data_IF_657643146978
#
_entry.id   IF_657643146978
#
_cell.length_a   1.000
_cell.length_b   1.000
_cell.length_c   1.000
_cell.angle_alpha   90.00
_cell.angle_beta   90.00
_cell.angle_gamma   90.00
#
_symmetry.space_group_name_H-M   'P 1'
#
loop_
_entity.id
_entity.type
_entity.pdbx_description
1 polymer ?
#
# COMPACT_ATOMS: atom_id res chain seq x y z
N UNK A 1 68.04 -24.64 -13.60
CA UNK A 1 67.37 -23.72 -13.32
C UNK A 1 66.03 -24.09 -12.39
N UNK A 2 65.79 -24.18 -11.35
CA UNK A 2 64.43 -24.73 -11.05
C UNK A 2 63.23 -23.41 -10.34
N UNK A 3 62.17 -23.43 -11.19
CA UNK A 3 61.03 -22.79 -10.93
C UNK A 3 60.63 -22.94 -9.19
N UNK A 4 60.14 -22.06 -8.38
CA UNK A 4 59.63 -22.02 -7.09
C UNK A 4 58.10 -22.74 -7.53
N UNK A 5 57.76 -23.23 -6.53
CA UNK A 5 56.37 -23.90 -5.99
C UNK A 5 55.53 -23.27 -5.51
N UNK A 6 53.86 -22.72 -5.94
CA UNK A 6 53.07 -22.20 -5.62
C UNK A 6 52.83 -22.68 -4.03
N UNK A 7 51.99 -22.13 -3.27
CA UNK A 7 51.67 -22.17 -1.90
C UNK A 7 49.83 -23.25 -1.95
N UNK A 8 49.77 -24.07 -1.28
CA UNK A 8 48.72 -24.46 -1.21
C UNK A 8 47.63 -23.76 -0.10
N UNK A 9 46.19 -23.97 -0.53
CA UNK A 9 45.24 -23.25 -0.17
C UNK A 9 44.93 -24.18 1.37
N UNK A 10 44.53 -22.80 1.85
CA UNK A 10 44.10 -23.95 3.27
C UNK A 10 42.47 -23.72 3.50
N UNK A 11 42.32 -24.44 4.47
CA UNK A 11 40.79 -24.91 4.09
C UNK A 11 40.48 -24.09 6.10
N UNK A 12 39.15 -23.27 5.78
CA UNK A 12 38.78 -23.12 6.74
C UNK A 12 38.55 -23.86 7.83
N UNK A 13 38.53 -23.79 9.01
CA UNK A 13 37.94 -24.80 10.42
C UNK A 13 36.56 -24.85 10.55
N UNK A 14 35.98 -25.68 10.57
CA UNK A 14 34.33 -26.27 11.07
C UNK A 14 34.22 -25.52 12.23
N UNK A 15 33.28 -24.67 12.11
CA UNK A 15 32.69 -24.31 13.66
C UNK A 15 31.21 -24.81 13.94
N UNK A 16 30.99 -25.22 15.11
CA UNK A 16 30.26 -26.65 15.79
C UNK A 16 29.11 -25.72 16.01
N UNK A 17 28.12 -26.48 15.82
CA UNK A 17 26.73 -26.43 16.29
C UNK A 17 26.67 -26.04 17.73
N UNK A 18 26.07 -25.17 18.16
CA UNK A 18 26.01 -25.06 19.52
C UNK A 18 24.26 -25.11 19.71
N UNK A 19 24.16 -25.97 20.18
CA UNK A 19 22.82 -27.05 21.14
C UNK A 19 22.15 -26.43 22.04
N UNK A 20 20.82 -25.99 22.53
CA UNK A 20 19.79 -25.69 22.64
C UNK A 20 20.72 -26.50 24.40
N UNK A 21 20.05 -25.70 25.38
CA UNK A 21 20.11 -26.08 27.05
C UNK A 21 19.60 -24.42 27.67
N UNK A 22 18.76 -24.39 28.69
CA UNK A 22 17.38 -25.10 29.12
C UNK A 22 17.53 -24.03 30.01
N UNK A 23 16.30 -24.29 31.26
CA UNK A 23 15.60 -23.73 32.49
C UNK A 23 14.95 -22.66 32.30
N UNK A 24 13.84 -22.44 32.52
CA UNK A 24 12.89 -22.95 33.62
C UNK A 24 12.60 -21.93 34.66
N UNK A 25 12.28 -20.66 34.68
CA UNK A 25 11.61 -20.29 35.80
C UNK A 25 10.10 -19.98 36.04
N UNK A 26 9.17 -20.66 36.84
CA UNK A 26 8.27 -20.52 37.28
C UNK A 26 7.14 -19.41 37.17
N UNK A 27 5.83 -19.95 37.29
CA UNK A 27 4.43 -19.60 37.63
C UNK A 27 4.52 -18.81 38.42
N UNK A 28 3.29 -17.89 38.41
CA UNK A 28 2.78 -17.50 39.73
C UNK A 28 1.23 -16.71 38.72
N UNK A 29 0.01 -17.48 38.82
CA UNK A 29 -0.85 -17.72 39.70
C UNK A 29 -1.65 -16.40 40.41
N UNK A 30 -3.03 -16.41 39.55
CA UNK A 30 -4.54 -16.12 39.96
C UNK A 30 -4.48 -14.74 40.98
N UNK A 31 -5.67 -14.00 40.32
CA UNK A 31 -6.92 -13.68 41.26
C UNK A 31 -7.52 -12.93 41.03
N UNK A 32 -8.83 -13.23 40.83
CA UNK A 32 -10.21 -12.48 40.18
C UNK A 32 -10.55 -11.26 41.17
N UNK A 33 -11.00 -10.78 40.77
CA UNK A 33 -12.57 -9.66 41.58
C UNK A 33 -13.04 -8.86 40.14
N UNK A 34 -14.82 -9.24 40.51
CA UNK A 34 -15.71 -8.68 40.50
C UNK A 34 -16.19 -8.61 40.97
N UNK A 35 -17.02 -6.94 41.85
CA UNK A 35 -18.28 -6.89 42.67
C UNK A 35 -19.19 -7.03 41.54
N UNK A 36 -20.67 -7.64 41.69
CA UNK A 36 -21.78 -7.80 41.60
C UNK A 36 -22.30 -6.20 42.21
N UNK A 37 -23.21 -5.79 41.58
CA UNK A 37 -24.79 -5.36 41.99
C UNK A 37 -24.48 -3.78 42.60
N UNK A 38 -25.87 -2.55 41.92
CA UNK A 38 -26.66 -2.19 42.64
C UNK A 38 -27.57 -2.25 41.87
N UNK A 39 -29.08 -2.44 41.60
CA UNK A 39 -30.15 -2.16 41.23
C UNK A 39 -31.08 -1.09 42.65
N UNK A 40 -30.96 -0.64 41.82
CA UNK A 40 -32.20 0.83 42.25
C UNK A 40 -33.38 1.78 41.60
N UNK A 41 -34.74 1.37 41.95
CA UNK A 41 -35.68 1.16 40.92
C UNK A 41 -36.88 2.62 41.22
N UNK A 42 -37.21 3.40 40.67
CA UNK A 42 -38.48 3.59 40.39
C UNK A 42 -38.39 5.72 40.62
N UNK A 43 -39.38 6.68 40.23
CA UNK A 43 -40.71 6.19 40.05
C UNK A 43 -40.99 6.76 38.43
N UNK A 44 -41.97 6.58 38.04
CA UNK A 44 -42.76 7.19 37.04
C UNK A 44 -43.85 8.28 37.40
N UNK A 45 -43.47 9.56 37.33
CA UNK A 45 -44.77 10.53 37.25
C UNK A 45 -45.27 10.73 35.65
N UNK A 46 -47.17 9.90 35.66
CA UNK A 46 -47.32 10.81 34.82
C UNK A 46 -48.17 12.07 35.21
N UNK A 47 -49.10 12.37 33.98
CA UNK A 47 -49.78 13.52 33.40
C UNK A 47 -49.07 14.89 33.09
N UNK A 48 -49.92 16.09 32.09
CA UNK A 48 -51.03 15.40 30.86
C UNK A 48 -50.31 16.64 29.81
N UNK A 49 -50.92 16.71 28.75
CA UNK A 49 -50.88 17.67 27.98
C UNK A 49 -52.03 18.07 28.10
N UNK A 50 -52.76 19.44 27.52
CA UNK A 50 -53.29 19.96 26.17
C UNK A 50 -52.13 20.87 25.26
N UNK A 51 -52.60 20.86 24.00
CA UNK A 51 -53.95 21.16 22.93
C UNK A 51 -53.39 22.73 22.66
N UNK A 52 -53.12 22.64 21.54
CA UNK A 52 -53.56 23.68 20.32
C UNK A 52 -52.83 24.69 20.57
N UNK A 53 -52.30 25.55 19.78
CA UNK A 53 -52.04 25.73 18.17
C UNK A 53 -50.62 26.89 18.16
N UNK A 54 -50.60 27.11 16.25
CA UNK A 54 -49.80 28.29 15.86
C UNK A 54 -49.59 29.19 15.93
N UNK A 55 -48.07 29.93 15.64
CA UNK A 55 -47.86 30.91 14.65
C UNK A 55 -46.91 30.93 13.67
N UNK A 56 -47.75 30.73 12.26
CA UNK A 56 -46.44 30.84 11.28
C UNK A 56 -45.44 32.00 11.72
N UNK A 57 -44.45 32.00 11.26
CA UNK A 57 -43.16 32.88 11.18
C UNK A 57 -42.06 32.18 10.04
N UNK A 58 -42.12 32.46 8.76
CA UNK A 58 -41.66 33.04 7.66
C UNK A 58 -40.08 32.71 7.69
N UNK A 59 -39.21 31.82 8.16
CA UNK A 59 -37.88 31.62 7.81
C UNK A 59 -37.92 31.44 5.75
N UNK A 60 -38.10 32.46 5.17
CA UNK A 60 -37.50 32.58 3.99
C UNK A 60 -35.72 32.31 3.51
N UNK A 61 -35.35 31.74 3.76
CA UNK A 61 -34.10 30.99 3.27
C UNK A 61 -33.62 30.01 2.86
N UNK A 62 -34.15 28.59 2.37
CA UNK A 62 -34.18 27.14 1.49
C UNK A 62 -34.74 26.94 0.35
N UNK A 63 -33.41 27.65 -0.45
CA UNK A 63 -33.93 27.83 -1.88
C UNK A 63 -32.56 28.22 -2.51
N UNK A 64 -31.71 28.24 -2.49
CA UNK A 64 -30.60 28.41 -3.30
C UNK A 64 -29.10 27.48 -2.59
N UNK A 65 -29.22 26.98 -1.76
CA UNK A 65 -27.99 26.10 -1.36
C UNK A 65 -27.70 24.98 -1.83
N UNK A 66 -28.16 24.45 -3.31
CA UNK A 66 -28.12 22.84 -3.93
C UNK A 66 -27.89 22.73 -5.50
N UNK A 67 -27.08 24.21 -5.75
CA UNK A 67 -25.96 23.76 -6.91
C UNK A 67 -24.91 24.71 -7.11
N UNK A 68 -24.07 24.13 -5.75
CA UNK A 68 -22.52 24.27 -5.47
C UNK A 68 -21.88 23.43 -4.80
N UNK A 69 -22.41 21.88 -5.27
CA UNK A 69 -21.50 20.84 -5.13
C UNK A 69 -20.54 20.97 -6.58
N UNK A 70 -19.38 21.51 -6.34
CA UNK A 70 -18.42 21.29 -7.61
C UNK A 70 -18.57 19.68 -8.03
N UNK A 71 -18.81 19.93 -9.36
CA UNK A 71 -19.48 18.74 -10.34
C UNK A 71 -18.26 17.71 -9.77
N UNK A 72 -18.87 16.26 -9.08
CA UNK A 72 -18.54 15.28 -9.49
C UNK A 72 -19.16 14.78 -10.70
N UNK A 73 -18.33 15.49 -11.55
CA UNK A 73 -18.21 14.48 -12.85
C UNK A 73 -18.02 13.19 -12.49
N UNK A 74 -18.93 12.59 -12.69
CA UNK A 74 -18.98 10.77 -12.80
C UNK A 74 -17.41 10.57 -13.59
N UNK A 75 -16.52 10.34 -12.67
CA UNK A 75 -15.31 9.78 -13.23
C UNK A 75 -15.07 8.70 -13.87
N UNK A 76 -15.07 8.51 -15.00
CA UNK A 76 -15.06 7.61 -15.87
C UNK A 76 -14.29 6.28 -15.31
N UNK A 77 -14.80 4.80 -14.77
CA UNK A 77 -14.20 3.98 -14.11
C UNK A 77 -13.47 3.22 -15.48
N UNK A 78 -12.36 3.13 -15.37
CA UNK A 78 -11.42 2.22 -16.43
C UNK A 78 -10.93 1.36 -15.88
N UNK A 79 -11.33 0.12 -16.37
CA UNK A 79 -10.47 -1.08 -16.15
C UNK A 79 -9.77 -1.80 -16.13
N UNK A 80 -9.07 -2.35 -15.90
CA UNK A 80 -7.20 -2.59 -15.72
C UNK A 80 -6.63 -3.33 -15.13
N UNK A 81 -5.53 -3.85 -14.91
CA UNK A 81 -4.57 -4.68 -13.80
C UNK A 81 -3.52 -3.96 -13.88
N UNK A 82 -2.70 -3.88 -12.77
CA UNK A 82 -1.60 -2.75 -12.09
C UNK A 82 -0.76 -4.00 -12.44
N UNK A 83 0.30 -3.66 -13.32
CA UNK A 83 1.62 -4.60 -13.42
C UNK A 83 2.58 -3.40 -12.16
N UNK A 84 3.56 -4.53 -11.56
CA UNK A 84 4.17 -4.16 -10.44
C UNK A 84 5.60 -5.13 -10.45
N UNK A 85 6.80 -4.92 -10.19
CA UNK A 85 8.11 -4.88 -10.46
C UNK A 85 8.52 -4.62 -9.35
N UNK A 86 9.06 -5.58 -7.83
CA UNK A 86 9.61 -4.82 -6.74
C UNK A 86 10.33 -6.14 -6.56
N UNK A 87 11.62 -5.95 -5.71
CA UNK A 87 12.52 -6.63 -4.78
C UNK A 87 12.42 -6.77 -3.70
N UNK A 88 11.74 -7.92 -3.15
CA UNK A 88 11.05 -8.06 -1.74
C UNK A 88 9.73 -8.36 -1.91
N UNK A 89 9.28 -9.03 -0.80
CA UNK A 89 7.72 -9.37 -0.38
C UNK A 89 6.59 -7.89 -0.69
N UNK A 90 6.09 -8.04 -1.14
CA UNK A 90 5.27 -6.62 -1.49
C UNK A 90 3.37 -7.43 -0.85
N UNK A 91 2.65 -6.63 -0.29
CA UNK A 91 1.82 -6.27 -0.39
C UNK A 91 1.13 -5.29 -1.06
N UNK A 92 -0.25 -5.55 -1.64
CA UNK A 92 -0.57 -3.98 -2.37
C UNK A 92 -2.22 -4.37 -1.96
N UNK A 93 -2.54 -2.99 -1.95
CA UNK A 93 -3.61 -2.17 -1.28
C UNK A 93 -4.31 -1.37 -2.50
N UNK A 94 -5.37 -1.35 -2.23
CA UNK A 94 -6.53 -0.26 -3.25
C UNK A 94 -7.58 0.08 -2.49
N UNK A 95 -7.77 1.15 -1.94
CA UNK A 95 -8.70 2.17 -1.53
C UNK A 95 -8.45 1.72 -0.13
N UNK A 96 -6.69 0.99 0.75
CA UNK A 96 -7.21 0.11 2.06
C UNK A 96 -7.41 -1.04 1.85
N UNK A 97 -7.72 -1.52 0.62
CA UNK A 97 -8.90 -3.31 0.87
C UNK A 97 -7.08 -3.79 0.16
N UNK A 98 -6.73 -5.28 1.08
CA UNK A 98 -5.36 -5.87 0.35
C UNK A 98 -6.13 -6.51 -0.56
N UNK A 99 -4.86 -6.56 -1.61
CA UNK A 99 -5.28 -7.39 -2.79
C UNK A 99 -4.93 -8.39 -2.37
N UNK A 100 -5.05 -10.01 -3.11
CA UNK A 100 -4.19 -11.28 -3.12
C UNK A 100 -3.96 -10.74 -4.63
N UNK A 101 -2.82 -11.22 -4.53
CA UNK A 101 -1.39 -11.22 -5.60
C UNK A 101 -1.61 -13.07 -6.36
N UNK A 102 -1.73 -12.88 -8.19
CA UNK A 102 -0.94 -13.79 -8.32
C UNK A 102 0.12 -13.59 -9.19
N UNK A 103 0.36 -14.65 -9.42
CA UNK A 103 1.80 -15.18 -10.28
C UNK A 103 3.06 -14.44 -9.56
N UNK A 104 3.42 -15.02 -8.47
CA UNK A 104 4.50 -14.12 -7.49
C UNK A 104 5.94 -15.16 -8.19
N UNK A 105 6.67 -14.39 -8.31
CA UNK A 105 7.78 -15.34 -9.03
C UNK A 105 8.39 -16.54 -7.62
N UNK A 106 9.27 -17.40 -7.99
CA UNK A 106 9.42 -18.45 -7.27
C UNK A 106 10.44 -18.52 -6.33
N UNK A 107 11.28 -17.43 -6.47
CA UNK A 107 12.66 -16.98 -6.13
C UNK A 107 12.23 -16.17 -4.53
N UNK A 108 10.97 -15.95 -4.75
CA UNK A 108 10.48 -14.87 -3.37
C UNK A 108 11.53 -13.64 -2.99
N UNK A 109 12.41 -13.48 -4.33
CA UNK A 109 13.21 -12.27 -4.02
C UNK A 109 13.08 -11.27 -5.15
N UNK A 110 12.36 -11.32 -6.35
CA UNK A 110 12.30 -10.99 -7.20
C UNK A 110 10.74 -10.73 -7.62
N UNK A 111 9.96 -10.15 -7.08
CA UNK A 111 8.30 -9.82 -7.12
C UNK A 111 8.16 -9.19 -8.35
N UNK A 112 7.50 -10.51 -9.14
CA UNK A 112 6.65 -9.67 -10.37
C UNK A 112 5.44 -10.08 -9.91
N UNK A 113 4.53 -9.24 -10.39
CA UNK A 113 3.43 -9.13 -9.26
C UNK A 113 2.32 -8.50 -10.98
N UNK A 114 1.69 -9.46 -11.49
CA UNK A 114 0.05 -8.86 -12.18
C UNK A 114 -0.73 -8.68 -11.38
N UNK A 115 -1.29 -7.54 -10.81
CA UNK A 115 -2.32 -7.84 -9.94
C UNK A 115 -4.01 -7.93 -10.57
N UNK A 116 -4.46 -8.95 -10.42
CA UNK A 116 -6.00 -8.86 -11.11
C UNK A 116 -6.81 -7.45 -11.71
N UNK A 117 -7.75 -8.16 -12.59
CA UNK A 117 -7.96 -7.19 -13.32
C UNK A 117 -9.15 -6.17 -12.36
N UNK A 118 -9.40 -4.96 -11.92
CA UNK A 118 -9.84 -4.43 -11.68
C UNK A 118 -10.53 -2.44 -12.32
N UNK A 119 -11.61 -2.10 -11.59
CA UNK A 119 -12.29 -0.53 -11.98
C UNK A 119 -10.76 0.02 -11.22
N UNK A 120 -10.66 1.05 -12.25
CA UNK A 120 -9.77 2.48 -11.30
C UNK A 120 -10.16 3.71 -11.97
N UNK A 121 -10.34 4.47 -10.43
CA UNK A 121 -11.21 6.13 -11.23
C UNK A 121 -9.98 7.03 -10.55
N UNK A 122 -10.13 8.16 -10.88
CA UNK A 122 -9.48 8.97 -10.82
C UNK A 122 -9.81 9.38 -8.98
N UNK A 123 -9.00 9.53 -8.10
CA UNK A 123 -9.08 9.52 -6.89
C UNK A 123 -8.32 8.37 -6.01
N UNK A 124 -8.37 7.16 -6.80
CA UNK A 124 -8.44 6.09 -6.60
C UNK A 124 -6.91 5.87 -5.82
N UNK A 125 -6.63 5.14 -4.76
CA UNK A 125 -5.60 5.26 -3.79
C UNK A 125 -4.63 3.72 -4.09
N UNK A 126 -3.37 3.86 -4.59
CA UNK A 126 -2.77 2.14 -4.40
C UNK A 126 -1.34 2.18 -3.80
N UNK A 127 -1.18 1.62 -2.64
CA UNK A 127 -0.26 1.53 -1.89
C UNK A 127 0.65 -0.23 -1.47
N UNK A 128 1.75 0.41 -1.43
CA UNK A 128 2.91 -1.18 -1.27
C UNK A 128 3.23 -1.03 -0.30
N UNK A 129 2.81 -2.16 0.69
CA UNK A 129 3.31 -2.66 1.86
C UNK A 129 4.67 -3.22 1.35
N UNK A 130 6.00 -2.75 1.63
CA UNK A 130 7.07 -3.75 0.84
C UNK A 130 7.89 -4.07 2.08
N UNK A 131 8.28 -5.61 2.07
CA UNK A 131 9.32 -5.63 3.10
C UNK A 131 10.10 -6.45 2.30
N UNK A 132 11.59 -5.51 2.10
CA UNK A 132 12.52 -5.79 1.55
C UNK A 132 14.19 -6.17 2.60
N UNK A 133 14.12 -7.14 3.12
CA UNK A 133 15.66 -7.52 3.63
C UNK A 133 17.15 -7.26 3.28
N UNK A 134 16.46 -7.01 1.78
CA UNK A 134 17.72 -6.30 0.99
C UNK A 134 18.20 -4.69 0.37
N UNK A 135 19.34 -4.51 0.21
CA UNK A 135 19.37 -2.75 -0.08
C UNK A 135 19.57 -2.55 -1.26
N UNK A 136 19.09 -3.86 -1.88
CA UNK A 136 18.08 -2.93 -3.73
C UNK A 136 16.65 -3.39 -3.58
N UNK A 137 16.62 -2.20 -3.39
CA UNK A 137 14.79 -1.95 -3.44
C UNK A 137 13.98 -0.70 -4.25
N UNK A 138 14.36 -1.62 -5.84
CA UNK A 138 13.67 -1.01 -6.99
C UNK A 138 12.44 -1.24 -7.01
N UNK A 139 11.62 -0.21 -7.48
CA UNK A 139 10.09 -0.72 -7.74
C UNK A 139 10.06 -0.03 -8.86
N UNK A 140 9.21 -0.70 -9.43
CA UNK A 140 8.41 0.31 -11.05
C UNK A 140 6.94 -0.57 -11.12
N UNK A 141 6.01 0.49 -11.73
CA UNK A 141 4.70 0.23 -11.88
C UNK A 141 4.59 0.74 -12.26
N UNK A 142 3.13 0.22 -13.42
CA UNK A 142 2.21 0.93 -14.47
C UNK A 142 0.72 0.43 -14.25
N UNK A 143 -0.14 1.48 -14.99
CA UNK A 143 -1.69 0.24 -15.13
C UNK A 143 -2.21 0.49 -16.33
N UNK A 144 -1.93 -1.33 -16.60
CA UNK A 144 -2.45 -1.88 -18.32
C UNK A 144 -3.86 -1.74 -18.00
N UNK A 145 -4.49 -1.04 -19.10
CA UNK A 145 -5.95 -0.79 -19.13
C UNK A 145 -6.57 -1.77 -20.20
N UNK A 146 -7.65 -2.30 -19.43
CA UNK A 146 -8.27 -3.45 -20.57
C UNK A 146 -8.90 -2.88 -22.06
N UNK A 147 -9.06 -3.84 -22.85
CA UNK A 147 -9.55 -3.66 -24.25
C UNK A 147 -8.60 -2.51 -25.42
N UNK A 148 -7.29 -3.00 -25.32
CA UNK A 148 -6.29 -1.87 -26.07
C UNK A 148 -6.59 -1.10 -25.56
N UNK A 149 -7.12 -0.09 -24.08
CA UNK A 149 -7.04 1.14 -23.21
C UNK A 149 -5.79 1.36 -23.12
N UNK A 150 -4.59 1.19 -23.18
CA UNK A 150 -3.32 1.16 -23.26
C UNK A 150 -2.46 1.35 -21.97
N UNK A 151 -1.19 2.14 -21.30
CA UNK A 151 -0.73 2.08 -20.42
C UNK A 151 -0.70 3.14 -19.47
N UNK A 152 -0.72 3.40 -18.44
CA UNK A 152 -0.61 4.74 -17.19
C UNK A 152 0.82 4.28 -16.80
N UNK A 153 1.95 4.52 -17.18
CA UNK A 153 2.99 4.70 -16.43
C UNK A 153 3.51 5.09 -15.28
N UNK A 154 3.58 4.98 -14.20
CA UNK A 154 3.65 5.83 -12.94
C UNK A 154 4.78 6.17 -13.19
N UNK A 155 5.01 7.79 -13.12
CA UNK A 155 6.67 8.30 -13.05
C UNK A 155 7.06 8.41 -11.57
N UNK A 156 8.14 9.03 -11.12
CA UNK A 156 8.98 9.18 -9.83
C UNK A 156 7.89 10.42 -8.82
N UNK A 157 7.60 10.90 -9.78
CA UNK A 157 7.05 12.27 -9.08
C UNK A 157 5.78 12.06 -8.78
N UNK A 158 4.57 10.75 -9.02
CA UNK A 158 3.30 10.44 -8.52
C UNK A 158 3.77 9.60 -7.14
N UNK A 159 5.09 9.20 -6.71
CA UNK A 159 5.17 8.09 -5.65
C UNK A 159 5.41 9.11 -4.50
N UNK A 160 4.83 8.26 -3.34
CA UNK A 160 5.12 9.39 -2.12
C UNK A 160 5.14 7.71 -1.03
N UNK A 161 6.86 8.34 -0.62
CA UNK A 161 6.72 7.60 0.87
C UNK A 161 5.80 7.94 1.89
N UNK A 162 5.55 6.65 2.47
CA UNK A 162 4.71 6.96 3.50
C UNK A 162 5.06 6.64 5.50
N UNK A 163 6.07 6.29 4.97
CA UNK A 163 6.91 5.84 6.37
C UNK A 163 6.90 4.21 6.35
N UNK A 164 7.65 3.70 7.44
CA UNK A 164 7.92 2.50 8.33
C UNK A 164 6.23 2.10 9.01
N UNK A 165 6.11 0.46 9.19
CA UNK A 165 5.17 0.41 9.98
C UNK A 165 3.42 1.18 9.58
N UNK A 166 3.45 2.16 8.72
CA UNK A 166 2.28 2.87 8.54
C UNK A 166 0.96 1.82 8.30
N UNK A 167 -0.05 1.64 9.13
CA UNK A 167 -1.14 0.74 8.33
C UNK A 167 -1.61 1.08 7.04
N UNK A 168 -1.56 0.20 6.10
CA UNK A 168 -1.58 0.33 4.31
C UNK A 168 -3.39 0.37 4.34
N UNK A 169 -4.01 -0.31 5.00
CA UNK A 169 -5.67 0.18 4.98
C UNK A 169 -5.98 1.29 5.31
N UNK A 170 -5.31 2.52 6.15
CA UNK A 170 -5.69 3.63 7.00
C UNK A 170 -5.32 4.90 6.25
N UNK A 171 -4.63 4.88 4.66
CA UNK A 171 -4.07 5.32 4.07
C UNK A 171 -5.16 6.04 3.15
N UNK A 172 -5.22 7.24 3.08
CA UNK A 172 -6.32 8.32 1.77
C UNK A 172 -5.67 8.74 1.01
N UNK A 173 -6.44 9.19 0.33
CA UNK A 173 -5.51 10.38 -0.80
C UNK A 173 -5.11 11.45 -0.13
N UNK A 174 -5.96 11.80 0.69
CA UNK A 174 -5.63 13.25 1.73
C UNK A 174 -4.08 13.02 2.19
N UNK A 175 -3.93 11.32 2.85
CA UNK A 175 -2.66 11.05 3.43
C UNK A 175 -1.38 11.34 2.50
N UNK A 176 -1.72 10.59 0.94
CA UNK A 176 -0.75 10.36 -0.28
C UNK A 176 -0.50 11.72 -0.48
N UNK A 177 -1.34 12.99 -0.59
CA UNK A 177 -0.57 14.27 -0.70
C UNK A 177 -0.77 15.28 0.33
N UNK A 178 -0.41 15.10 1.42
CA UNK A 178 -0.20 15.66 2.42
C UNK A 178 1.37 15.18 2.51
N UNK A 179 1.90 13.67 2.03
CA UNK A 179 2.49 13.54 1.98
C UNK A 179 3.84 14.22 0.76
N UNK A 180 5.14 14.89 1.09
CA UNK A 180 6.09 15.49 0.12
C UNK A 180 7.58 15.08 0.47
N UNK A 181 7.36 13.20 0.32
CA UNK A 181 8.74 12.88 0.74
C UNK A 181 8.54 12.14 -1.13
N UNK A 182 9.10 12.34 -1.76
CA UNK A 182 9.23 11.54 -3.04
C UNK A 182 10.74 10.34 -2.94
N UNK A 183 10.26 9.31 -3.23
CA UNK A 183 11.18 8.44 -3.76
C UNK A 183 12.69 8.70 -4.18
N UNK A 184 13.82 8.03 -3.95
CA UNK A 184 14.94 8.43 -4.83
C UNK A 184 14.91 8.03 -6.25
N UNK A 185 15.24 8.38 -7.05
CA UNK A 185 15.22 7.43 -8.60
C UNK A 185 16.46 5.84 -8.30
N UNK A 186 15.82 4.98 -8.99
CA UNK A 186 16.77 3.56 -8.67
C UNK A 186 17.01 3.12 -10.04
N UNK A 187 18.10 2.29 -10.03
CA UNK A 187 18.77 1.66 -11.54
C UNK A 187 18.41 0.10 -11.34
N UNK A 188 17.30 -0.11 -12.42
CA UNK A 188 17.22 -1.58 -12.40
C UNK A 188 19.03 -2.97 -12.40
N UNK A 189 18.93 -3.67 -11.56
CA UNK A 189 19.75 -4.78 -12.21
C UNK A 189 19.07 -5.45 -13.42
N UNK A 190 20.00 -6.54 -13.90
CA UNK A 190 19.56 -7.00 -15.39
C UNK A 190 17.99 -7.59 -14.97
N UNK A 191 17.84 -8.26 -13.69
CA UNK A 191 17.05 -9.27 -13.53
C UNK A 191 15.17 -8.34 -13.60
N UNK A 192 15.17 -7.24 -12.76
CA UNK A 192 14.44 -6.32 -12.78
C UNK A 192 13.77 -5.79 -14.05
N UNK A 193 14.95 -5.68 -14.82
CA UNK A 193 14.82 -5.34 -16.39
C UNK A 193 14.09 -6.05 -16.97
N UNK A 194 14.75 -7.92 -16.78
CA UNK A 194 13.50 -8.92 -17.60
C UNK A 194 12.46 -9.25 -17.07
N UNK A 195 12.47 -8.80 -15.92
CA UNK A 195 10.99 -8.58 -15.40
C UNK A 195 9.78 -7.51 -16.07
N UNK A 196 10.87 -6.82 -15.98
CA UNK A 196 9.55 -5.20 -16.49
C UNK A 196 9.03 -5.83 -17.88
N UNK A 197 10.07 -6.15 -18.72
CA UNK A 197 9.67 -6.74 -20.39
C UNK A 197 8.96 -7.85 -20.27
N UNK A 198 9.40 -8.92 -19.27
CA UNK A 198 7.77 -9.94 -19.45
C UNK A 198 6.39 -9.76 -18.83
N UNK A 199 6.38 -8.35 -18.10
CA UNK A 199 5.36 -7.96 -18.02
C UNK A 199 4.24 -7.17 -18.65
N UNK A 200 5.53 -6.50 -20.03
CA UNK A 200 4.97 -5.81 -21.20
C UNK A 200 4.73 -4.57 -20.62
N UNK A 201 5.27 -4.17 -19.83
CA UNK A 201 5.69 -2.39 -19.38
C UNK A 201 6.25 -1.47 -20.43
N UNK A 202 5.49 -0.93 -20.92
CA UNK A 202 5.91 0.29 -21.98
C UNK A 202 7.03 1.30 -21.21
N UNK A 203 7.55 1.83 -22.19
CA UNK A 203 8.13 3.20 -21.91
C UNK A 203 7.99 4.09 -20.81
N UNK A 204 8.73 4.80 -19.98
CA UNK A 204 8.28 5.98 -19.60
C UNK A 204 7.57 5.74 -17.92
N UNK A 205 7.74 4.61 -17.53
CA UNK A 205 7.25 4.01 -15.91
C UNK A 205 8.70 4.18 -15.27
N UNK A 206 8.97 5.17 -14.00
CA UNK A 206 10.73 5.24 -13.07
C UNK A 206 10.61 4.25 -12.37
N UNK A 207 12.01 3.85 -12.20
CA UNK A 207 12.35 2.73 -11.12
C UNK A 207 12.38 3.92 -9.52
N UNK A 208 11.87 3.29 -8.72
CA UNK A 208 12.50 4.03 -7.44
C UNK A 208 12.73 3.65 -6.57
N UNK A 209 13.51 4.32 -5.76
CA UNK A 209 13.68 3.54 -4.23
C UNK A 209 13.58 4.12 -3.13
N UNK A 210 13.09 3.37 -1.64
CA UNK A 210 13.41 4.47 -0.32
C UNK A 210 14.75 4.46 -0.50
N UNK A 211 14.78 6.06 0.92
CA UNK A 211 16.17 6.26 1.49
C UNK A 211 16.74 4.95 1.58
N UNK A 212 17.85 5.05 2.02
CA UNK A 212 19.00 3.76 2.87
C UNK A 212 18.54 2.92 3.87
N UNK A 213 18.78 1.53 3.68
CA UNK A 213 18.26 0.45 4.55
C UNK A 213 17.49 0.64 5.85
N UNK A 214 16.31 0.56 5.25
CA UNK A 214 14.96 0.36 6.20
C UNK A 214 14.79 -0.64 6.57
N UNK A 215 15.01 -1.59 7.96
CA UNK A 215 15.09 -3.09 8.38
C UNK A 215 13.88 -3.33 8.55
N UNK A 216 12.67 -2.69 8.43
CA UNK A 216 11.20 -3.15 8.61
C UNK A 216 10.24 -2.76 7.53
N UNK A 217 9.19 -3.39 7.21
CA UNK A 217 8.36 -2.84 6.35
C UNK A 217 8.17 -1.32 6.28
N UNK A 218 7.46 -1.07 5.09
CA UNK A 218 7.07 0.52 5.04
C UNK A 218 6.21 0.22 3.58
N UNK A 219 5.37 1.88 3.87
CA UNK A 219 4.31 1.90 2.93
C UNK A 219 4.77 2.88 1.84
N UNK A 220 4.58 2.70 0.91
CA UNK A 220 4.87 3.72 -0.60
C UNK A 220 3.52 3.27 -1.75
N UNK A 221 3.29 4.50 -1.95
CA UNK A 221 2.33 4.52 -2.83
C UNK A 221 1.69 5.97 -3.79
N UNK A 222 1.13 5.53 -4.75
CA UNK A 222 0.74 6.83 -5.55
C UNK A 222 -0.86 7.06 -5.54
N UNK A 223 -1.52 7.99 -6.07
CA UNK A 223 -2.85 8.60 -6.28
C UNK A 223 -3.31 8.06 -8.01
N UNK A 224 -4.11 8.10 -8.22
CA UNK A 224 -4.62 7.48 -9.73
C UNK A 224 -5.10 9.23 -10.00
N UNK A 225 -4.64 10.01 -10.63
CA UNK A 225 -5.44 11.24 -11.35
C UNK A 225 -6.12 11.30 -12.35
N UNK A 226 -6.20 12.36 -12.66
CA UNK A 226 -7.30 12.60 -14.04
C UNK A 226 -5.99 12.95 -15.06
N UNK A 227 -4.80 13.42 -15.07
CA UNK A 227 -4.14 13.93 -15.96
C UNK A 227 -3.40 12.55 -15.81
N UNK A 228 -2.95 11.61 -15.35
CA UNK A 228 -2.60 10.53 -15.47
C UNK A 228 -3.63 9.16 -16.04
N UNK A 229 -4.94 9.65 -16.26
CA UNK A 229 -5.53 8.58 -17.09
C UNK A 229 -5.63 9.07 -18.11
N UNK A 230 -5.58 10.64 -18.38
CA UNK A 230 -5.52 11.22 -19.96
C UNK A 230 -4.37 11.01 -20.74
N UNK A 231 -3.06 10.99 -19.58
CA UNK A 231 -1.48 10.74 -20.39
C UNK A 231 -1.39 9.47 -20.58
N UNK A 232 -2.41 8.20 -20.65
CA UNK A 232 -2.27 7.06 -20.83
C UNK A 232 -1.12 6.87 -22.40
N UNK A 233 -0.71 5.96 -23.11
CA UNK A 233 0.51 5.46 -23.81
C UNK A 233 -0.52 4.41 -24.12
N UNK A 234 -0.76 4.61 -25.95
CA UNK A 234 -1.55 3.70 -26.51
C UNK A 234 -0.75 2.37 -26.56
N UNK A 235 -1.28 1.44 -26.41
CA UNK A 235 -0.93 -0.54 -27.00
C UNK A 235 -0.86 -0.28 -28.32
N UNK A 236 0.47 -0.46 -29.19
CA UNK A 236 0.21 -0.34 -30.38
C UNK A 236 0.18 -2.20 -30.64
#
# INVERSE_FOLDING_TARGET
MGLPSSPKPRTPPNLEKKTLSGSLWHWLVIQFHNPKNHIMNRPRTFFPRPLSAPPTLLILALGALLAALPGAALAEAFSGNLLLVAKGEVEVYHNGRKIVLRDKADDQQHFRVKVPERSFNAGDVIVLRVHSPYVYRAISAAVNLAKKGGQIPIKKENWRFLGPNTDPRKITAATLQASQVVPASATPDGNGEAEREKLGFLTGSDWVKTADNLKSSYCIGFLITQEMLNARQAVK
#
